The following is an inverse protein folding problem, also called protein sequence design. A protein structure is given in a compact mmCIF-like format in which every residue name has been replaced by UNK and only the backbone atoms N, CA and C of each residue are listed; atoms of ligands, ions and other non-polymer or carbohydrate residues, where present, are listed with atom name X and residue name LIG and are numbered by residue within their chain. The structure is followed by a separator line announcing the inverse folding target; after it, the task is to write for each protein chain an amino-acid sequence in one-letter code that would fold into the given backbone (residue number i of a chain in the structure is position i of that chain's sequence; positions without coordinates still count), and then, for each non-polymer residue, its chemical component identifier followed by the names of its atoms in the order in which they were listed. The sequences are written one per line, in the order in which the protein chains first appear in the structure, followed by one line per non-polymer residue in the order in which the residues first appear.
data_IF_615896732700
#
_entry.id   IF_615896732700
#
_cell.length_a   1.000
_cell.length_b   1.000
_cell.length_c   1.000
_cell.angle_alpha   90.00
_cell.angle_beta   90.00
_cell.angle_gamma   90.00
#
_symmetry.space_group_name_H-M   'P 1'
#
loop_
_entity.id
_entity.type
_entity.pdbx_description
1 polymer ?
#
# COMPACT_ATOMS: atom_id res chain seq x y z
N UNK A 1 0.35 27.41 31.14
CA UNK A 1 0.65 25.69 31.20
C UNK A 1 1.71 25.34 30.23
N UNK A 2 2.52 24.71 29.95
CA UNK A 2 3.59 24.19 29.37
C UNK A 2 2.50 23.31 28.20
N UNK A 3 2.73 23.94 27.21
CA UNK A 3 1.82 23.20 25.93
C UNK A 3 2.86 22.53 25.33
N UNK A 4 2.69 20.85 25.50
CA UNK A 4 3.55 19.96 25.24
C UNK A 4 3.12 19.36 23.61
N UNK A 5 3.72 19.88 22.70
CA UNK A 5 3.74 19.87 21.25
C UNK A 5 4.53 18.36 20.41
N UNK A 6 3.83 17.90 19.55
CA UNK A 6 4.95 16.72 18.98
C UNK A 6 5.36 17.84 17.65
N UNK A 7 6.61 17.67 17.00
CA UNK A 7 6.89 17.83 15.67
C UNK A 7 6.37 18.32 14.71
N UNK A 8 5.00 18.03 14.61
CA UNK A 8 4.07 17.92 14.16
C UNK A 8 2.89 19.38 13.84
N UNK A 9 2.95 19.18 15.42
CA UNK A 9 2.07 20.77 15.99
C UNK A 9 0.99 19.86 17.36
N UNK A 10 0.80 18.66 17.08
CA UNK A 10 0.01 18.23 18.05
C UNK A 10 -0.13 18.10 18.99
N UNK A 11 -0.74 18.54 19.89
CA UNK A 11 -0.86 18.77 21.09
C UNK A 11 -0.61 17.17 22.11
N UNK A 12 -0.54 17.04 23.11
CA UNK A 12 0.19 15.99 23.71
C UNK A 12 -0.21 15.99 25.38
N UNK A 13 -0.37 15.25 26.47
CA UNK A 13 -0.47 15.25 28.13
C UNK A 13 0.80 15.52 27.94
N UNK A 14 1.77 15.07 27.84
CA UNK A 14 3.63 14.84 28.49
C UNK A 14 4.17 14.48 27.50
N UNK A 15 5.07 14.60 27.79
CA UNK A 15 6.78 14.31 27.04
C UNK A 15 6.46 12.76 26.68
N UNK A 16 6.30 11.92 27.47
CA UNK A 16 6.07 10.90 27.74
C UNK A 16 5.13 9.90 26.62
N UNK A 17 4.27 10.61 25.76
CA UNK A 17 3.08 10.41 25.01
C UNK A 17 4.25 10.66 23.37
N UNK A 18 5.50 10.95 23.73
CA UNK A 18 6.72 10.78 22.32
C UNK A 18 6.68 8.60 22.52
N UNK A 19 7.13 8.43 21.33
CA UNK A 19 7.40 7.41 20.91
C UNK A 19 9.46 7.73 20.89
N UNK A 20 9.91 7.00 20.54
CA UNK A 20 11.66 6.41 20.39
C UNK A 20 11.82 7.71 19.69
N UNK A 21 11.42 7.62 18.08
CA UNK A 21 11.55 8.61 17.48
C UNK A 21 10.92 9.93 17.47
N UNK A 22 10.35 10.21 18.45
CA UNK A 22 9.92 11.28 18.78
C UNK A 22 8.57 11.98 18.51
N UNK A 23 7.68 11.48 17.93
CA UNK A 23 6.05 11.00 16.75
C UNK A 23 5.50 10.66 18.12
N UNK A 24 4.13 11.42 18.10
CA UNK A 24 3.34 11.04 19.20
C UNK A 24 2.39 10.00 18.46
N UNK A 25 1.31 9.66 19.52
CA UNK A 25 0.61 8.79 19.07
C UNK A 25 -0.33 8.80 17.96
N UNK A 26 -0.81 10.27 17.62
CA UNK A 26 -1.68 10.71 16.57
C UNK A 26 -0.87 10.75 15.46
N UNK A 27 0.39 11.04 14.96
CA UNK A 27 1.88 10.64 13.97
C UNK A 27 1.58 9.27 13.39
N UNK A 28 1.84 8.64 14.63
CA UNK A 28 1.65 6.90 14.27
C UNK A 28 0.52 6.06 13.66
N UNK A 29 -0.74 6.74 14.23
CA UNK A 29 -1.57 5.97 13.39
C UNK A 29 -2.03 6.37 12.19
N UNK A 30 -1.56 8.33 12.07
CA UNK A 30 -1.48 8.59 10.80
C UNK A 30 -1.47 7.82 9.90
N UNK A 31 0.24 7.71 10.44
CA UNK A 31 1.24 6.79 9.27
C UNK A 31 1.16 5.05 9.22
N UNK A 32 0.49 4.71 10.18
CA UNK A 32 -0.13 3.40 10.47
C UNK A 32 -1.04 3.59 9.21
N UNK A 33 -2.33 4.11 9.45
CA UNK A 33 -3.20 4.27 8.57
C UNK A 33 -3.12 4.45 7.23
N UNK A 34 -2.39 5.66 6.61
CA UNK A 34 -1.24 5.37 5.39
C UNK A 34 -0.75 4.20 4.81
N UNK A 35 0.06 3.80 5.53
CA UNK A 35 0.96 2.45 4.97
C UNK A 35 -0.10 1.10 5.37
N UNK A 36 -1.31 1.38 5.53
CA UNK A 36 -2.18 0.43 5.15
C UNK A 36 -3.01 0.57 4.17
N UNK A 37 -3.31 2.02 3.56
CA UNK A 37 -4.26 2.04 2.68
C UNK A 37 -3.27 2.34 1.15
N UNK A 38 -1.90 2.49 1.42
CA UNK A 38 -0.55 2.06 0.79
C UNK A 38 -0.66 0.65 0.10
N UNK A 39 -0.67 -0.35 1.10
CA UNK A 39 -0.67 -2.05 1.13
C UNK A 39 -1.87 -2.15 0.38
N UNK A 40 -3.06 -1.56 1.08
CA UNK A 40 -4.33 -1.98 0.50
C UNK A 40 -4.30 -1.64 -1.29
N UNK A 41 -3.65 -0.88 -1.56
CA UNK A 41 -4.46 -0.41 -3.41
C UNK A 41 -3.24 -1.28 -3.44
N UNK A 42 -2.07 -1.59 -3.38
CA UNK A 42 -1.06 -2.72 -4.02
C UNK A 42 -1.86 -3.86 -4.10
N UNK A 43 -2.51 -4.01 -3.03
CA UNK A 43 -3.21 -5.53 -2.85
C UNK A 43 -4.19 -5.40 -4.44
N UNK A 44 -4.90 -3.99 -4.41
CA UNK A 44 -5.96 -4.49 -5.59
C UNK A 44 -5.02 -4.37 -7.06
N UNK A 45 -4.38 -3.96 -7.06
CA UNK A 45 -3.18 -4.06 -8.21
C UNK A 45 -3.28 -5.47 -8.57
N UNK A 46 -2.44 -6.29 -7.65
CA UNK A 46 -2.11 -7.36 -8.47
C UNK A 46 -3.17 -8.39 -8.17
N UNK A 47 -4.57 -8.32 -7.14
CA UNK A 47 -5.81 -8.65 -7.68
C UNK A 47 -5.88 -8.96 -9.14
N UNK A 48 -5.74 -7.44 -9.63
CA UNK A 48 -6.78 -7.14 -10.73
C UNK A 48 -5.91 -8.23 -11.86
N UNK A 49 -4.49 -8.22 -11.40
CA UNK A 49 -3.21 -9.13 -12.63
C UNK A 49 -3.67 -10.42 -12.27
N UNK A 50 -3.53 -10.94 -11.36
CA UNK A 50 -4.12 -12.54 -11.10
C UNK A 50 -5.28 -12.46 -11.83
N UNK A 51 -6.39 -11.95 -12.16
CA UNK A 51 -7.99 -12.36 -12.39
C UNK A 51 -7.72 -11.98 -14.13
N UNK A 52 -6.40 -11.36 -14.22
CA UNK A 52 -6.30 -11.89 -15.90
C UNK A 52 -5.18 -13.16 -16.32
N UNK A 53 -5.00 -13.29 -15.14
CA UNK A 53 -4.53 -14.89 -15.50
C UNK A 53 -2.63 -14.92 -15.07
N UNK A 54 -2.64 -13.39 -14.83
CA UNK A 54 -0.99 -13.46 -14.33
C UNK A 54 -0.94 -13.31 -13.03
N UNK A 55 0.28 -14.57 -12.81
CA UNK A 55 0.66 -15.48 -11.18
C UNK A 55 1.98 -14.54 -10.69
N UNK A 56 1.64 -13.95 -9.30
CA UNK A 56 2.77 -13.41 -8.74
C UNK A 56 3.04 -14.60 -7.52
N UNK A 57 4.25 -14.38 -7.19
CA UNK A 57 4.99 -15.32 -6.09
C UNK A 57 4.21 -14.94 -4.91
N UNK A 58 4.44 -15.68 -3.31
CA UNK A 58 4.27 -14.99 -1.88
C UNK A 58 4.14 -13.79 -1.90
N UNK A 59 2.71 -13.95 -2.05
CA UNK A 59 1.97 -12.40 -1.17
C UNK A 59 2.18 -11.17 -2.26
N UNK A 60 2.08 -11.49 -3.27
CA UNK A 60 1.82 -10.55 -4.60
C UNK A 60 3.37 -10.11 -5.20
N UNK A 61 4.47 -11.14 -4.58
CA UNK A 61 5.99 -10.76 -5.12
C UNK A 61 5.82 -11.19 -6.98
N UNK A 62 6.18 -10.04 -8.08
CA UNK A 62 6.02 -10.84 -9.13
C UNK A 62 7.16 -11.58 -9.31
N UNK A 63 7.20 -12.82 -10.11
CA UNK A 63 7.85 -13.83 -10.88
C UNK A 63 9.19 -12.65 -11.50
N UNK A 64 9.67 -13.54 -12.08
CA UNK A 64 10.99 -12.26 -12.80
C UNK A 64 10.65 -12.03 -13.83
N UNK A 65 10.68 -10.59 -14.11
CA UNK A 65 10.50 -9.31 -14.65
C UNK A 65 10.00 -10.03 -16.52
N UNK A 66 10.53 -11.02 -16.56
CA UNK A 66 10.46 -11.71 -17.93
C UNK A 66 8.88 -12.20 -18.17
N UNK A 67 8.79 -12.95 -17.29
CA UNK A 67 8.08 -13.70 -17.13
C UNK A 67 6.45 -13.79 -16.85
N UNK A 68 6.38 -12.20 -16.01
CA UNK A 68 5.39 -10.88 -15.70
C UNK A 68 5.12 -10.92 -16.95
N UNK A 69 6.08 -10.26 -17.94
CA UNK A 69 5.63 -9.42 -19.12
C UNK A 69 5.02 -10.00 -20.16
N UNK A 70 5.78 -11.77 -20.02
CA UNK A 70 4.91 -13.09 -21.35
C UNK A 70 3.56 -13.52 -20.83
N UNK A 71 3.02 -13.28 -19.16
CA UNK A 71 1.83 -13.37 -18.68
C UNK A 71 1.11 -12.41 -19.34
N UNK A 72 1.84 -11.17 -18.86
CA UNK A 72 0.62 -9.96 -19.68
C UNK A 72 0.32 -9.86 -20.72
N UNK A 73 1.50 -10.06 -22.07
CA UNK A 73 0.91 -9.92 -23.19
C UNK A 73 0.04 -11.57 -23.83
N UNK A 74 0.43 -12.53 -23.35
CA UNK A 74 -1.10 -13.40 -23.36
C UNK A 74 -2.22 -12.99 -23.01
N UNK A 75 -2.43 -12.43 -21.68
CA UNK A 75 -3.28 -11.87 -20.95
C UNK A 75 -4.08 -10.67 -22.23
N UNK A 76 -3.37 -10.04 -22.94
CA UNK A 76 -3.61 -8.81 -23.50
C UNK A 76 -3.89 -9.45 -24.81
N UNK A 77 -3.64 -10.14 -25.42
CA UNK A 77 -3.94 -11.37 -26.71
C UNK A 77 -5.41 -12.03 -26.56
N UNK A 78 -5.13 -12.08 -25.20
CA UNK A 78 -6.42 -12.71 -25.41
C UNK A 78 -7.53 -12.32 -24.80
N UNK A 79 -7.32 -10.89 -24.44
CA UNK A 79 -9.27 -10.03 -24.88
C UNK A 79 -9.13 -9.91 -23.20
N UNK A 80 -8.22 -9.86 -22.29
CA UNK A 80 -8.55 -10.10 -20.97
C UNK A 80 -8.77 -8.83 -20.18
N UNK A 81 -8.33 -8.09 -20.83
CA UNK A 81 -8.83 -6.44 -20.76
C UNK A 81 -9.67 -5.36 -21.27
N UNK A 82 -10.09 -6.61 -22.29
CA UNK A 82 -11.31 -5.99 -22.93
C UNK A 82 -12.92 -5.66 -22.61
N UNK A 83 -12.62 -5.02 -21.37
CA UNK A 83 -13.97 -4.82 -20.67
C UNK A 83 -14.79 -3.25 -21.53
N UNK A 84 -15.26 -3.59 -22.52
CA UNK A 84 -16.24 -2.27 -22.56
C UNK A 84 -17.64 -2.49 -21.91
N UNK A 85 -17.69 -1.33 -21.52
CA UNK A 85 -19.10 -0.67 -20.46
C UNK A 85 -19.72 -0.26 -21.91
N UNK A 86 -20.79 -1.18 -21.94
CA UNK A 86 -22.14 -0.10 -23.06
C UNK A 86 -22.52 0.64 -21.60
#
# INVERSE_FOLDING_TARGET
MPTYQCPQGHEIRSITDRDNGGYCRRCRSEREKRRRIGKSAAWTVVRAFESAGVHFQHDGVPVEPAEVVRQLAEAYAAGAFDTHPD
#
